data_IF_575206209528
#
_entry.id   IF_575206209528
#
_cell.length_a   1.000
_cell.length_b   1.000
_cell.length_c   1.000
_cell.angle_alpha   90.00
_cell.angle_beta   90.00
_cell.angle_gamma   90.00
#
_symmetry.space_group_name_H-M   'P 1'
#
loop_
_entity.id
_entity.type
_entity.pdbx_description
1 polymer ?
#
# COMPACT_ATOMS: atom_id res chain seq x y z
N UNK A 1 24.94 0.21 3.27
CA UNK A 1 23.56 -0.19 2.42
C UNK A 1 23.89 0.76 1.08
N UNK A 2 23.23 0.06 0.04
CA UNK A 2 22.95 1.15 -1.18
C UNK A 2 22.07 1.73 -0.99
N UNK A 3 22.06 3.25 -1.24
CA UNK A 3 21.26 5.04 -1.13
C UNK A 3 21.31 5.27 -2.65
N UNK A 4 21.57 5.02 -3.41
CA UNK A 4 21.75 5.70 -4.86
C UNK A 4 20.25 5.42 -5.48
N UNK A 5 20.31 5.73 -6.19
CA UNK A 5 18.46 5.48 -7.46
C UNK A 5 18.78 3.89 -7.71
N UNK A 6 17.40 3.36 -7.46
CA UNK A 6 16.98 2.13 -7.60
C UNK A 6 16.69 1.55 -9.16
N UNK A 7 16.18 2.76 -9.74
CA UNK A 7 15.42 2.73 -10.81
C UNK A 7 15.98 3.44 -11.91
N UNK A 8 16.34 2.71 -13.36
CA UNK A 8 16.77 3.70 -14.47
C UNK A 8 15.54 4.04 -15.25
N UNK A 9 15.41 5.25 -15.47
CA UNK A 9 14.28 5.69 -16.09
C UNK A 9 13.89 5.54 -17.31
N UNK A 10 15.28 5.65 -17.97
CA UNK A 10 15.58 5.40 -19.52
C UNK A 10 15.43 4.09 -19.90
N UNK A 11 15.98 3.43 -19.29
CA UNK A 11 15.87 1.64 -19.38
C UNK A 11 14.16 1.28 -19.37
N UNK A 12 13.70 1.45 -18.06
CA UNK A 12 12.16 1.58 -17.80
C UNK A 12 11.06 1.52 -18.89
N UNK A 13 11.96 3.12 -19.41
CA UNK A 13 10.65 3.51 -20.64
C UNK A 13 10.78 2.98 -21.83
N UNK A 14 12.02 2.04 -21.93
CA UNK A 14 12.81 1.36 -22.99
C UNK A 14 12.24 -0.11 -23.22
N UNK A 15 11.90 -0.50 -22.10
CA UNK A 15 11.36 -1.98 -21.96
C UNK A 15 9.93 -2.07 -22.11
N UNK A 16 9.38 -0.64 -21.35
CA UNK A 16 7.68 -0.37 -21.54
C UNK A 16 7.25 -0.26 -23.17
N UNK A 17 8.46 0.11 -23.82
CA UNK A 17 8.05 0.27 -25.60
C UNK A 17 7.62 -0.66 -25.75
N UNK A 18 8.95 -1.67 -26.08
CA UNK A 18 8.85 -3.53 -26.31
C UNK A 18 7.97 -4.15 -25.86
N UNK A 19 7.42 -3.77 -24.93
CA UNK A 19 5.92 -4.34 -23.96
C UNK A 19 4.68 -3.85 -24.63
N UNK A 20 5.07 -2.47 -25.42
CA UNK A 20 3.72 -2.45 -26.27
C UNK A 20 3.69 -2.87 -27.51
N UNK A 21 5.00 -2.91 -28.32
CA UNK A 21 5.16 -3.61 -29.55
C UNK A 21 4.68 -4.71 -29.44
N UNK A 22 5.33 -5.67 -28.73
CA UNK A 22 4.53 -7.13 -27.97
C UNK A 22 3.07 -6.88 -28.23
N UNK A 23 2.62 -6.52 -27.31
CA UNK A 23 1.32 -6.61 -26.89
C UNK A 23 0.65 -6.55 -28.10
N UNK A 24 0.99 -5.80 -29.49
CA UNK A 24 0.08 -5.53 -30.72
C UNK A 24 0.30 -6.99 -31.50
N UNK A 25 1.03 -7.55 -30.92
CA UNK A 25 1.07 -8.97 -31.70
C UNK A 25 -0.28 -10.06 -31.21
N UNK A 26 -0.63 -10.65 -32.42
CA UNK A 26 -2.07 -11.72 -32.79
C UNK A 26 -1.23 -12.91 -31.43
N UNK A 27 -0.14 -13.27 -31.48
CA UNK A 27 0.45 -14.53 -30.48
C UNK A 27 1.75 -14.09 -30.04
N UNK A 28 1.78 -13.13 -28.69
CA UNK A 28 2.71 -12.83 -27.45
C UNK A 28 3.33 -13.59 -27.48
N UNK A 29 4.12 -14.72 -27.68
CA UNK A 29 5.17 -15.48 -26.81
C UNK A 29 5.09 -15.26 -25.42
N UNK A 30 4.84 -14.40 -25.02
CA UNK A 30 5.33 -13.83 -23.57
C UNK A 30 3.70 -13.60 -23.04
N UNK A 31 3.42 -14.72 -22.15
CA UNK A 31 1.96 -14.60 -20.93
C UNK A 31 1.62 -13.63 -20.08
N UNK A 32 3.15 -12.94 -20.13
CA UNK A 32 3.32 -12.30 -18.27
C UNK A 32 3.44 -10.91 -18.94
N UNK A 33 3.51 -10.70 -20.34
CA UNK A 33 3.12 -9.03 -20.72
C UNK A 33 2.02 -8.06 -19.80
N UNK A 34 1.16 -8.65 -19.31
CA UNK A 34 0.22 -7.63 -18.22
C UNK A 34 0.89 -7.37 -17.08
N UNK A 35 1.51 -8.04 -16.42
CA UNK A 35 2.08 -8.19 -14.79
C UNK A 35 3.53 -7.33 -15.51
N UNK A 36 4.14 -7.48 -16.46
CA UNK A 36 5.55 -6.71 -16.95
C UNK A 36 5.19 -5.48 -16.44
N UNK A 37 4.03 -4.96 -17.42
CA UNK A 37 3.58 -3.24 -18.09
C UNK A 37 3.13 -3.07 -16.56
N UNK A 38 2.73 -3.65 -15.84
CA UNK A 38 2.05 -3.12 -14.72
C UNK A 38 3.14 -2.81 -13.84
N UNK A 39 3.82 -3.91 -13.55
CA UNK A 39 5.33 -3.28 -12.55
C UNK A 39 5.85 -2.62 -13.11
N UNK A 40 6.56 -2.12 -14.20
CA UNK A 40 7.39 -1.53 -14.59
C UNK A 40 6.42 0.04 -14.74
N UNK A 41 5.59 0.09 -15.00
CA UNK A 41 4.39 1.23 -14.88
C UNK A 41 4.66 2.21 -13.35
N UNK A 42 3.88 0.49 -12.57
CA UNK A 42 4.09 1.76 -10.94
C UNK A 42 5.98 2.01 -10.75
N UNK A 43 6.84 1.25 -10.77
CA UNK A 43 8.24 1.52 -10.94
C UNK A 43 8.49 2.63 -11.14
N UNK A 44 7.95 3.35 -12.68
CA UNK A 44 8.14 4.49 -13.62
C UNK A 44 7.17 5.76 -12.50
N UNK A 45 6.15 5.69 -11.88
CA UNK A 45 5.46 6.81 -11.76
C UNK A 45 6.11 6.72 -9.79
N UNK A 46 7.10 5.87 -9.58
CA UNK A 46 7.35 5.70 -8.51
C UNK A 46 8.27 7.15 -8.27
N UNK A 47 8.56 7.68 -6.85
CA UNK A 47 8.94 8.90 -6.80
C UNK A 47 10.87 8.22 -6.00
N UNK A 48 11.49 8.98 -6.62
CA UNK A 48 13.08 8.53 -6.14
C UNK A 48 13.46 8.96 -4.63
N UNK A 49 13.17 8.81 -4.00
CA UNK A 49 13.28 8.97 -2.79
C UNK A 49 13.74 7.33 -2.39
N UNK A 50 14.58 7.05 -0.93
CA UNK A 50 14.85 6.27 -0.45
C UNK A 50 13.61 5.53 0.14
N UNK A 51 13.55 4.31 0.10
CA UNK A 51 12.64 3.51 1.17
C UNK A 51 11.40 3.71 1.01
N UNK A 52 10.75 3.53 1.78
CA UNK A 52 8.77 3.81 1.80
C UNK A 52 8.20 3.55 2.96
N UNK A 53 7.29 3.83 3.04
CA UNK A 53 6.03 3.98 4.22
C UNK A 53 5.24 3.27 4.03
N UNK A 54 4.62 2.62 5.31
CA UNK A 54 3.25 1.48 5.13
C UNK A 54 2.26 2.00 6.41
N UNK A 55 1.26 2.28 5.82
CA UNK A 55 0.34 3.06 6.41
C UNK A 55 0.08 2.20 7.51
N UNK A 56 -0.14 0.33 7.31
CA UNK A 56 -0.95 -0.23 8.05
C UNK A 56 0.34 -0.54 9.33
N UNK A 57 1.61 -0.37 8.63
CA UNK A 57 2.76 -0.64 9.57
C UNK A 57 2.49 0.71 11.14
N UNK A 58 2.71 1.83 10.28
CA UNK A 58 2.12 2.89 11.27
C UNK A 58 0.97 3.19 12.01
N UNK A 59 0.13 2.59 11.30
CA UNK A 59 -1.34 2.28 12.41
C UNK A 59 -1.22 1.33 13.50
N UNK A 60 -0.67 -0.09 13.03
CA UNK A 60 -0.12 -0.44 13.95
C UNK A 60 0.51 -0.88 15.19
N UNK A 61 1.82 0.40 15.09
CA UNK A 61 2.60 0.87 16.09
C UNK A 61 1.52 2.13 16.54
N UNK A 62 0.74 2.91 16.44
CA UNK A 62 -0.36 4.08 16.91
C UNK A 62 -1.32 2.77 17.51
N UNK A 63 -1.66 1.78 17.30
CA UNK A 63 -2.74 1.53 17.55
C UNK A 63 -4.50 2.16 17.33
N UNK A 64 -4.06 2.65 16.00
CA UNK A 64 -5.35 3.71 15.73
C UNK A 64 -5.79 2.51 14.10
N UNK A 65 -7.24 3.05 14.46
CA UNK A 65 -7.91 3.05 13.18
C UNK A 65 -6.73 3.41 11.72
N UNK A 66 -6.74 2.45 10.61
CA UNK A 66 -6.38 2.57 9.55
C UNK A 66 -7.07 3.75 8.70
N UNK A 67 -6.15 5.24 8.30
CA UNK A 67 -7.10 5.78 7.47
C UNK A 67 -6.58 5.29 5.98
N UNK A 68 -7.73 5.59 5.03
CA UNK A 68 -7.58 5.35 3.91
C UNK A 68 -6.37 6.16 3.21
N UNK A 69 -5.90 4.82 1.83
CA UNK A 69 -4.85 5.82 1.26
C UNK A 69 -5.18 7.10 0.94
N UNK A 70 -6.32 7.31 0.06
CA UNK A 70 -6.60 8.59 -0.24
C UNK A 70 -6.60 10.05 0.59
N UNK A 71 -7.13 9.69 1.91
CA UNK A 71 -6.92 10.38 2.98
C UNK A 71 -5.61 10.91 3.57
N UNK A 72 -4.82 9.86 3.52
CA UNK A 72 -3.46 9.82 3.73
C UNK A 72 -2.58 10.57 2.59
N UNK A 73 -2.79 10.67 1.65
CA UNK A 73 -2.12 10.90 0.49
C UNK A 73 -2.96 12.38 0.20
N UNK A 74 -3.92 13.01 0.86
CA UNK A 74 -4.48 13.77 0.43
C UNK A 74 -3.93 14.83 1.32
N UNK A 75 -3.28 14.74 2.79
CA UNK A 75 -2.80 15.51 3.80
C UNK A 75 -1.69 15.95 3.51
N UNK A 76 -0.58 14.84 2.82
CA UNK A 76 0.54 15.26 2.04
C UNK A 76 0.78 16.29 0.72
N UNK A 77 -0.47 16.18 0.22
CA UNK A 77 -0.07 16.86 -1.09
C UNK A 77 -0.90 17.88 -0.80
N UNK A 78 -1.91 18.13 0.40
CA UNK A 78 -2.24 19.30 1.01
C UNK A 78 -1.29 20.40 1.55
N UNK A 79 0.22 19.61 2.03
CA UNK A 79 1.52 20.12 2.72
C UNK A 79 2.06 20.27 1.28
N UNK A 80 1.96 20.10 0.59
CA UNK A 80 2.58 20.35 -0.92
C UNK A 80 3.87 18.89 -0.84
N UNK A 81 3.54 18.41 -0.34
CA UNK A 81 5.14 16.86 -0.43
C UNK A 81 4.42 16.41 -1.79
N UNK A 82 5.14 15.44 -2.34
CA UNK A 82 5.06 14.69 -3.29
C UNK A 82 4.78 13.34 -2.73
N UNK A 83 4.12 12.37 -3.46
CA UNK A 83 3.48 11.25 -2.79
C UNK A 83 3.45 10.40 -4.48
N UNK A 84 3.93 8.80 -4.41
CA UNK A 84 3.66 7.96 -5.26
C UNK A 84 3.07 6.69 -4.37
N UNK A 85 2.94 5.67 -5.18
CA UNK A 85 3.27 4.39 -4.51
C UNK A 85 4.11 3.52 -5.11
N UNK A 86 4.18 2.19 -4.00
CA UNK A 86 5.88 2.09 -3.98
C UNK A 86 5.18 0.33 -4.66
N UNK A 87 6.69 -0.01 -5.64
CA UNK A 87 6.76 -1.19 -6.40
C UNK A 87 6.53 -2.46 -5.34
N UNK A 88 7.24 -1.97 -4.32
CA UNK A 88 7.68 -3.04 -3.41
C UNK A 88 6.47 -3.78 -2.33
N UNK A 89 5.17 -3.06 -3.04
CA UNK A 89 4.34 -4.00 -2.44
C UNK A 89 2.79 -3.02 -2.26
N UNK A 90 1.88 -3.55 -2.08
CA UNK A 90 0.49 -3.04 -1.69
C UNK A 90 0.37 -2.32 -0.82
N UNK A 91 0.17 -0.58 -0.87
CA UNK A 91 -0.29 -0.22 0.20
C UNK A 91 0.67 0.57 0.89
N UNK A 92 1.83 0.48 0.51
CA UNK A 92 3.52 0.98 0.54
C UNK A 92 3.16 2.51 -0.27
N UNK A 93 4.06 3.26 0.26
CA UNK A 93 4.30 4.99 -0.25
C UNK A 93 5.90 5.25 -0.28
N UNK A 94 5.69 6.48 -1.08
CA UNK A 94 6.79 7.43 -1.04
C UNK A 94 6.73 8.85 -1.04
N UNK A 95 7.07 9.04 -0.31
CA UNK A 95 7.22 10.47 -0.58
C UNK A 95 8.28 11.23 -0.33
N UNK A 96 8.47 12.55 -0.51
CA UNK A 96 9.46 13.74 0.02
C UNK A 96 9.22 14.55 1.67
N UNK A 97 8.63 14.36 1.78
CA UNK A 97 7.96 14.41 3.22
C UNK A 97 8.96 13.94 3.98
N UNK A 98 8.96 14.82 5.43
CA UNK A 98 10.02 13.92 6.74
C UNK A 98 9.50 13.31 7.48
N UNK A 99 9.90 12.53 7.50
CA UNK A 99 9.21 11.39 8.67
C UNK A 99 8.41 11.54 10.13
N UNK A 100 8.91 12.89 10.33
CA UNK A 100 8.12 13.79 11.35
C UNK A 100 7.06 14.18 11.32
N UNK A 101 7.16 14.84 9.92
CA UNK A 101 5.90 14.78 8.97
C UNK A 101 4.86 13.82 9.16
N UNK A 102 5.00 13.00 8.60
CA UNK A 102 4.49 11.53 8.50
C UNK A 102 3.58 11.18 9.84
N UNK A 103 4.54 10.86 10.91
CA UNK A 103 3.67 11.13 12.40
C UNK A 103 3.20 12.34 12.61
N UNK A 104 3.24 13.06 12.50
CA UNK A 104 2.15 14.43 12.55
C UNK A 104 0.98 14.14 12.10
N UNK A 105 1.07 13.96 10.81
CA UNK A 105 -0.75 13.52 9.96
C UNK A 105 -1.01 12.17 10.95
N UNK A 106 -0.40 11.39 11.48
CA UNK A 106 -1.19 10.40 12.03
C UNK A 106 -1.52 10.42 13.15
N UNK A 107 -0.59 11.46 13.78
CA UNK A 107 -1.09 11.89 15.63
C UNK A 107 -2.49 12.91 14.92
N UNK A 108 -2.96 13.56 14.14
CA UNK A 108 -3.89 14.50 13.69
C UNK A 108 -4.80 13.55 13.61
N UNK A 109 -4.56 12.26 13.03
CA UNK A 109 -5.75 11.16 12.49
C UNK A 109 -5.91 10.52 14.07
N UNK A 110 -5.49 10.74 14.83
CA UNK A 110 -5.89 9.55 16.14
C UNK A 110 -6.71 10.85 16.81
N UNK A 111 -6.59 12.85 16.65
CA UNK A 111 -7.54 13.29 17.32
C UNK A 111 -8.57 13.26 17.12
N UNK A 112 -9.11 12.65 15.56
CA UNK A 112 -10.43 12.45 15.01
C UNK A 112 -10.73 11.20 15.05
N UNK A 113 -10.25 10.47 15.23
CA UNK A 113 -10.05 8.96 15.74
C UNK A 113 -10.02 8.38 17.06
N UNK A 114 -10.40 8.87 17.89
CA UNK A 114 -9.96 8.63 19.22
C UNK A 114 -9.45 6.66 19.46
N UNK A 115 -8.08 6.56 19.93
CA UNK A 115 -7.80 5.29 20.44
C UNK A 115 -8.36 5.06 21.95
N UNK A 116 -8.36 4.02 22.52
CA UNK A 116 -8.31 3.51 23.94
C UNK A 116 -7.23 3.67 24.67
N UNK A 117 -7.24 4.53 25.82
CA UNK A 117 -5.69 4.75 26.54
C UNK A 117 -5.42 3.47 27.09
N UNK A 118 -5.68 2.46 27.11
CA UNK A 118 -5.23 1.15 27.44
C UNK A 118 -4.33 0.68 26.38
N UNK A 119 -4.60 1.09 24.82
CA UNK A 119 -4.02 0.27 23.69
C UNK A 119 -2.77 0.93 23.58
N UNK A 120 -2.03 1.98 24.42
CA UNK A 120 -0.82 1.95 23.97
C UNK A 120 0.13 2.09 25.56
N UNK A 121 0.82 0.72 25.41
CA UNK A 121 1.89 0.52 27.06
C UNK A 121 3.12 1.55 26.84
N UNK A 122 3.30 1.95 28.06
CA UNK A 122 3.84 2.43 28.70
C UNK A 122 5.36 2.41 27.48
N UNK A 123 6.81 3.22 27.87
CA UNK A 123 8.52 2.61 26.83
C UNK A 123 7.74 1.74 25.04
N UNK A 124 6.69 2.10 24.98
CA UNK A 124 6.59 1.88 23.61
C UNK A 124 6.65 3.17 22.51
N UNK A 125 7.37 2.40 21.05
CA UNK A 125 7.47 3.29 20.43
C UNK A 125 6.23 4.41 19.92
N UNK A 126 5.03 3.95 19.92
CA UNK A 126 4.15 4.44 19.93
C UNK A 126 3.72 5.47 20.90
N UNK A 127 3.82 5.46 22.73
CA UNK A 127 3.84 6.60 23.26
C UNK A 127 4.79 7.50 22.83
N UNK A 128 5.85 6.92 22.29
CA UNK A 128 7.23 8.09 22.22
C UNK A 128 6.61 8.93 21.25
N UNK A 129 6.14 8.46 20.12
CA UNK A 129 5.61 9.22 19.22
C UNK A 129 4.62 9.94 19.18
N UNK A 130 3.42 9.65 20.16
CA UNK A 130 1.86 10.28 20.31
C UNK A 130 2.32 11.30 22.00
N UNK A 131 3.60 11.07 22.56
CA UNK A 131 3.76 11.65 23.58
C UNK A 131 4.90 13.52 22.65
N UNK A 132 5.09 13.33 21.83
CA UNK A 132 5.47 14.22 20.98
C UNK A 132 5.00 15.64 21.18
N UNK A 133 5.48 16.90 21.03
CA UNK A 133 4.77 18.44 20.75
C UNK A 133 3.82 18.12 18.80
N UNK A 134 2.55 18.99 19.41
CA UNK A 134 1.88 19.41 18.40
C UNK A 134 2.61 19.49 17.33
N UNK A 135 2.25 19.15 15.80
CA UNK A 135 2.58 19.58 14.58
C UNK A 135 3.40 20.81 14.46
N UNK A 136 4.20 20.88 13.60
CA UNK A 136 4.24 22.44 13.82
C UNK A 136 3.37 23.09 12.21
N UNK A 137 2.83 22.76 11.64
CA UNK A 137 1.94 22.52 10.47
C UNK A 137 0.67 22.02 10.43
N UNK A 138 -0.17 22.88 10.27
CA UNK A 138 -1.78 22.56 10.33
C UNK A 138 -1.90 21.20 9.66
N UNK A 139 -2.44 19.77 9.57
CA UNK A 139 -2.87 18.81 9.07
C UNK A 139 -4.10 18.91 8.46
N UNK A 140 -4.48 19.15 7.04
CA UNK A 140 -5.29 19.42 6.14
C UNK A 140 -5.99 17.81 5.50
N UNK A 141 -6.68 17.38 6.10
CA UNK A 141 -7.35 15.96 5.46
C UNK A 141 -8.61 16.04 4.04
N UNK A 142 -8.88 17.23 3.84
CA UNK A 142 -9.46 17.52 2.78
C UNK A 142 -9.02 16.40 1.45
N UNK A 143 -9.96 15.96 0.87
CA UNK A 143 -9.77 15.20 -0.47
C UNK A 143 -8.68 16.17 -1.61
N UNK A 144 -8.04 15.67 -1.54
CA UNK A 144 -6.89 16.38 -2.56
C UNK A 144 -7.17 15.42 -4.08
N UNK A 145 -7.31 16.59 -4.91
CA UNK A 145 -7.74 15.55 -6.53
C UNK A 145 -6.82 15.16 -7.30
N UNK A 146 -5.47 14.91 -6.87
CA UNK A 146 -4.42 13.90 -7.07
C UNK A 146 -4.66 12.72 -6.30
N UNK A 147 -5.10 13.10 -5.16
CA UNK A 147 -5.03 11.60 -4.14
C UNK A 147 -5.42 10.32 -4.29
N UNK A 148 -6.91 10.77 -5.17
CA UNK A 148 -7.81 9.70 -5.97
C UNK A 148 -7.55 9.53 -7.53
N UNK A 149 -6.34 10.24 -7.78
CA UNK A 149 -6.04 10.46 -9.33
C UNK A 149 -6.12 9.19 -9.86
N UNK A 150 -7.36 9.22 -11.07
CA UNK A 150 -8.47 8.15 -11.42
C UNK A 150 -6.73 7.48 -12.04
N UNK A 151 -6.79 5.93 -12.32
CA UNK A 151 -5.65 5.25 -12.45
C UNK A 151 -5.73 5.45 -14.44
N UNK A 152 -5.08 6.15 -15.15
CA UNK A 152 -5.61 6.35 -16.36
C UNK A 152 -5.20 4.79 -17.00
N UNK A 153 -4.99 3.91 -16.94
CA UNK A 153 -4.69 2.92 -17.18
C UNK A 153 -5.34 1.73 -16.31
N UNK A 154 -6.15 0.80 -17.16
CA UNK A 154 -6.60 -0.31 -16.21
C UNK A 154 -5.56 -1.32 -16.25
N UNK A 155 -4.66 -1.32 -15.42
CA UNK A 155 -3.39 -1.99 -15.66
C UNK A 155 -3.13 -2.71 -14.08
N UNK A 156 -3.31 -4.48 -13.84
CA UNK A 156 -2.81 -5.06 -12.95
C UNK A 156 -1.76 -4.46 -12.32
N UNK A 157 -1.31 -4.06 -11.23
CA UNK A 157 -0.21 -4.10 -10.62
C UNK A 157 0.85 -5.14 -9.97
N UNK A 158 -0.64 -5.46 -8.64
CA UNK A 158 -0.04 -6.61 -8.06
C UNK A 158 -0.87 -7.78 -8.43
N UNK A 159 -0.28 -8.94 -9.16
CA UNK A 159 -0.70 -10.21 -9.35
C UNK A 159 -1.92 -10.71 -8.62
N UNK A 160 -2.62 -11.30 -7.90
CA UNK A 160 -3.13 -12.13 -7.31
C UNK A 160 -2.43 -13.27 -7.35
N UNK A 161 -2.30 -14.32 -6.49
CA UNK A 161 -1.85 -15.37 -6.37
C UNK A 161 -2.64 -16.46 -6.63
N UNK A 162 -2.23 -17.80 -7.42
CA UNK A 162 -2.62 -18.32 -8.03
C UNK A 162 -3.19 -18.78 -6.62
N UNK A 163 -4.59 -19.37 -7.06
CA UNK A 163 -5.45 -20.16 -5.44
C UNK A 163 -5.28 -21.51 -5.74
N UNK A 164 -4.83 -22.32 -7.11
CA UNK A 164 -4.83 -23.79 -7.13
C UNK A 164 -3.50 -24.30 -6.82
N UNK A 165 -3.42 -25.01 -5.97
CA UNK A 165 -1.78 -25.76 -5.23
C UNK A 165 -0.79 -24.60 -4.91
N UNK A 166 -1.27 -22.81 -4.64
CA UNK A 166 -0.09 -22.34 -4.26
C UNK A 166 -0.04 -22.46 -2.54
N UNK A 167 1.36 -22.34 -2.18
CA UNK A 167 1.86 -22.35 -1.24
C UNK A 167 1.98 -23.97 -0.91
N UNK A 168 3.10 -24.29 0.49
CA UNK A 168 2.75 -25.74 1.30
C UNK A 168 1.02 -25.66 2.10
N UNK A 169 0.37 -26.60 1.52
CA UNK A 169 -1.03 -27.11 2.03
C UNK A 169 -0.63 -26.94 3.76
N UNK A 170 -1.28 -26.40 4.37
CA UNK A 170 -1.96 -26.43 5.86
C UNK A 170 -1.57 -27.22 6.40
N UNK A 171 -0.46 -27.22 7.12
CA UNK A 171 -0.18 -28.68 8.39
C UNK A 171 -1.22 -29.24 8.36
N UNK A 172 -1.13 -30.81 8.43
CA UNK A 172 -2.61 -31.79 8.56
C UNK A 172 -2.95 -31.32 10.10
N UNK A 173 -3.98 -31.13 10.02
CA UNK A 173 -4.51 -30.84 11.75
C UNK A 173 -5.32 -32.31 11.74
N UNK A 174 -4.73 -32.95 12.74
CA UNK A 174 -5.01 -33.92 13.29
C UNK A 174 -6.68 -33.48 13.81
N UNK A 175 -7.53 -34.17 13.11
CA UNK A 175 -8.78 -34.30 13.24
C UNK A 175 -9.21 -35.70 13.73
N UNK A 176 -9.44 -35.52 15.00
CA UNK A 176 -10.08 -36.57 16.21
C UNK A 176 -11.38 -36.39 15.13
N UNK A 177 -11.50 -37.98 14.87
CA UNK A 177 -12.78 -38.59 14.55
C UNK A 177 -14.20 -37.74 16.04
N UNK A 178 -14.63 -36.83 15.68
CA UNK A 178 -15.86 -36.82 16.45
C UNK A 178 -16.58 -36.05 15.46
N UNK A 179 -17.93 -37.22 15.07
CA UNK A 179 -19.14 -37.22 14.29
C UNK A 179 -20.02 -36.40 14.57
N UNK A 180 -19.85 -34.71 13.91
CA UNK A 180 -21.01 -33.87 14.20
C UNK A 180 -21.24 -32.84 12.97
N UNK A 181 -22.03 -32.99 11.74
CA UNK A 181 -22.56 -32.32 10.88
C UNK A 181 -22.18 -30.95 10.46
N UNK A 182 -20.83 -30.90 9.56
CA UNK A 182 -20.79 -28.88 9.30
C UNK A 182 -21.52 -28.98 7.95
N UNK A 183 -22.58 -28.36 7.89
CA UNK A 183 -23.31 -27.94 7.10
C UNK A 183 -22.49 -26.69 6.73
N UNK A 184 -22.15 -26.40 5.05
CA UNK A 184 -21.41 -26.03 3.89
C UNK A 184 -22.47 -24.45 4.04
N UNK A 185 -21.74 -23.64 4.76
CA UNK A 185 -22.72 -22.37 4.38
C UNK A 185 -21.77 -21.66 3.29
N UNK A 186 -22.87 -21.79 2.09
CA UNK A 186 -22.87 -20.60 0.69
C UNK A 186 -22.61 -19.42 1.13
N UNK A 187 -22.01 -18.63 0.76
CA UNK A 187 -21.83 -17.29 0.14
C UNK A 187 -23.04 -16.91 -0.37
N UNK A 188 -23.42 -16.71 -0.26
CA UNK A 188 -24.83 -16.10 -1.53
C UNK A 188 -24.57 -14.27 -1.42
N UNK A 189 -23.91 -14.03 -2.57
CA UNK A 189 -23.98 -12.76 -2.96
C UNK A 189 -25.13 -12.55 -4.35
N UNK A 190 -26.59 -12.07 -3.89
CA UNK A 190 -27.58 -11.76 -4.85
C UNK A 190 -27.68 -10.37 -4.18
N UNK A 191 -27.17 -8.97 -5.20
CA UNK A 191 -28.28 -7.58 -5.66
C UNK A 191 -28.72 -7.18 -4.97
N UNK A 192 -28.71 -5.77 -3.97
CA UNK A 192 -29.80 -4.91 -4.49
C UNK A 192 -28.97 -3.24 -5.20
#
# INVERSE_FOLDING_TARGET
MYGGLLHDPEFVDSILSLVKEEEGKDKSAIATLPRIKGMLTLAREELATPHYWSLSRMSKVLHTQLPTQAVFKSALLNAGYKVSESHTGPGALKTDAPGEFLWDVMRAWIKLHPIREISIQPNTPGASILSRREPRQPINFDMHPEAKAVRKEKITRFPLNPTENWGPKSAARNTNKDTGKITKRKHSQSEH
#
